data_IF_696394675864
#
_entry.id   IF_696394675864
#
_cell.length_a   1.000
_cell.length_b   1.000
_cell.length_c   1.000
_cell.angle_alpha   90.00
_cell.angle_beta   90.00
_cell.angle_gamma   90.00
#
_symmetry.space_group_name_H-M   'P 1'
#
loop_
_entity.id
_entity.type
_entity.pdbx_description
1 polymer ?
#
# COMPACT_ATOMS: atom_id res chain seq x y z
N UNK A 1 -63.01 9.25 -45.13
CA UNK A 1 -62.65 8.10 -45.11
C UNK A 1 -61.38 7.73 -46.11
N UNK A 2 -60.58 7.41 -45.59
CA UNK A 2 -59.80 7.64 -44.50
C UNK A 2 -58.02 7.37 -45.28
N UNK A 3 -57.00 8.06 -44.91
CA UNK A 3 -55.74 7.55 -44.99
C UNK A 3 -55.33 6.23 -45.11
N UNK A 4 -54.52 5.80 -45.70
CA UNK A 4 -53.14 4.96 -45.51
C UNK A 4 -52.25 5.39 -46.39
N UNK A 5 -51.42 6.01 -45.91
CA UNK A 5 -49.75 6.35 -46.53
C UNK A 5 -49.30 5.12 -45.43
N UNK A 6 -48.74 3.89 -46.18
CA UNK A 6 -47.48 3.00 -45.08
C UNK A 6 -46.48 3.94 -44.90
N UNK A 7 -46.50 4.38 -43.55
CA UNK A 7 -44.96 4.77 -42.67
C UNK A 7 -44.38 3.74 -41.93
N UNK A 8 -43.02 3.32 -42.92
CA UNK A 8 -41.99 2.87 -42.41
C UNK A 8 -40.57 2.48 -42.73
N UNK A 9 -40.04 3.94 -43.11
CA UNK A 9 -38.79 4.84 -43.43
C UNK A 9 -38.04 5.24 -42.36
N UNK A 10 -38.22 4.92 -41.29
CA UNK A 10 -38.10 5.66 -40.28
C UNK A 10 -37.61 4.61 -39.00
N UNK A 11 -36.40 3.63 -39.06
CA UNK A 11 -36.03 3.04 -37.86
C UNK A 11 -34.43 2.71 -38.50
N UNK A 12 -33.95 3.10 -39.32
CA UNK A 12 -32.62 2.86 -39.74
C UNK A 12 -31.49 4.08 -39.43
N UNK A 13 -31.71 4.74 -38.70
CA UNK A 13 -31.09 5.71 -38.00
C UNK A 13 -30.65 4.44 -36.76
N UNK A 14 -29.89 3.44 -37.03
CA UNK A 14 -28.55 3.45 -36.29
C UNK A 14 -28.76 4.07 -35.14
N UNK A 15 -29.15 3.09 -33.67
CA UNK A 15 -28.89 3.57 -32.49
C UNK A 15 -27.34 3.58 -32.83
N UNK A 16 -26.93 4.76 -32.30
CA UNK A 16 -25.13 4.98 -32.81
C UNK A 16 -24.84 4.68 -31.06
N UNK A 17 -24.51 3.18 -30.57
CA UNK A 17 -24.25 2.76 -30.25
C UNK A 17 -22.86 3.61 -29.03
N UNK A 18 -23.64 4.80 -28.47
CA UNK A 18 -23.22 5.44 -27.45
C UNK A 18 -22.10 4.80 -26.59
N UNK A 19 -21.18 3.79 -26.66
CA UNK A 19 -20.29 3.43 -25.87
C UNK A 19 -19.21 4.06 -26.24
N UNK A 20 -18.75 4.52 -25.18
CA UNK A 20 -17.33 4.82 -25.10
C UNK A 20 -15.96 3.51 -25.38
N UNK A 21 -15.34 4.27 -26.57
CA UNK A 21 -14.13 3.24 -26.51
C UNK A 21 -13.71 2.33 -25.19
N UNK A 22 -13.09 1.25 -25.12
CA UNK A 22 -12.05 0.53 -24.06
C UNK A 22 -10.83 1.73 -23.56
N UNK A 23 -10.42 2.13 -24.37
CA UNK A 23 -9.10 2.96 -24.71
C UNK A 23 -9.69 4.14 -23.63
N UNK A 24 -10.84 4.49 -24.41
CA UNK A 24 -10.88 5.89 -23.40
C UNK A 24 -11.78 6.00 -22.02
N UNK A 25 -12.18 4.63 -21.58
CA UNK A 25 -13.12 4.79 -20.57
C UNK A 25 -11.56 3.67 -19.75
N UNK A 26 -10.64 3.44 -20.12
CA UNK A 26 -9.51 3.37 -19.20
C UNK A 26 -8.65 4.75 -18.86
N UNK A 27 -8.33 5.73 -19.85
CA UNK A 27 -8.54 7.02 -19.69
C UNK A 27 -9.04 7.99 -18.59
N UNK A 28 -10.26 7.86 -18.77
CA UNK A 28 -11.26 8.44 -17.66
C UNK A 28 -11.33 7.84 -16.23
N UNK A 29 -10.85 6.39 -16.26
CA UNK A 29 -11.02 5.58 -14.93
C UNK A 29 -9.38 5.68 -14.27
N UNK A 30 -8.70 5.91 -14.76
CA UNK A 30 -6.91 6.57 -14.82
C UNK A 30 -6.92 7.57 -14.36
N UNK A 31 -7.77 8.60 -14.54
CA UNK A 31 -7.80 9.88 -13.93
C UNK A 31 -8.71 10.15 -12.64
N UNK A 32 -9.03 9.20 -12.01
CA UNK A 32 -9.71 9.08 -10.90
C UNK A 32 -8.90 8.98 -9.89
N UNK A 33 -8.99 9.71 -8.52
CA UNK A 33 -8.72 9.37 -7.00
C UNK A 33 -8.72 7.91 -6.66
N UNK A 34 -7.86 7.26 -6.52
CA UNK A 34 -8.30 5.53 -5.60
C UNK A 34 -9.25 5.66 -5.45
N UNK A 35 -10.17 6.04 -4.32
CA UNK A 35 -11.48 6.01 -3.97
C UNK A 35 -11.96 5.50 -4.60
N UNK A 36 -12.37 6.80 -5.89
CA UNK A 36 -13.38 6.87 -6.73
C UNK A 36 -13.35 5.65 -7.61
N UNK A 37 -11.88 5.34 -8.37
CA UNK A 37 -11.67 4.22 -8.68
C UNK A 37 -12.04 3.11 -8.32
N UNK A 38 -11.34 2.50 -7.20
CA UNK A 38 -12.11 1.21 -5.92
C UNK A 38 -13.96 1.37 -5.97
N UNK A 39 -14.51 2.30 -6.05
CA UNK A 39 -16.14 2.42 -6.68
C UNK A 39 -16.83 1.83 -7.68
N UNK A 40 -15.75 2.55 -8.62
CA UNK A 40 -16.26 2.11 -10.25
C UNK A 40 -15.50 0.44 -10.24
N UNK A 41 -15.03 -0.37 -9.30
CA UNK A 41 -14.64 -1.58 -9.79
C UNK A 41 -16.08 -2.15 -9.14
N UNK A 42 -17.31 -1.83 -8.62
CA UNK A 42 -19.05 -2.23 -8.55
C UNK A 42 -19.16 -2.38 -9.98
N UNK A 43 -19.25 -1.36 -10.76
CA UNK A 43 -20.31 -1.17 -11.87
C UNK A 43 -20.42 -2.24 -13.15
N UNK A 44 -19.10 -2.72 -13.40
CA UNK A 44 -18.80 -3.57 -14.17
C UNK A 44 -17.78 -4.67 -13.82
N UNK A 45 -18.13 -5.72 -14.68
CA UNK A 45 -16.88 -7.20 -14.77
C UNK A 45 -15.79 -6.33 -15.95
N UNK A 46 -15.67 -5.69 -16.36
CA UNK A 46 -15.13 -5.06 -17.38
C UNK A 46 -14.38 -4.56 -16.60
N UNK A 47 -14.89 -2.97 -15.87
CA UNK A 47 -14.23 -2.15 -15.21
C UNK A 47 -13.25 -2.58 -14.00
N UNK A 48 -13.93 -3.45 -13.12
CA UNK A 48 -13.40 -4.11 -12.32
C UNK A 48 -11.29 -5.10 -12.56
N UNK A 49 -11.58 -5.90 -13.75
CA UNK A 49 -10.77 -6.58 -14.46
C UNK A 49 -9.80 -5.20 -15.03
N UNK A 50 -9.98 -4.17 -15.34
CA UNK A 50 -9.02 -3.04 -16.14
C UNK A 50 -8.76 -2.37 -14.57
N UNK A 51 -8.98 -2.45 -13.56
CA UNK A 51 -8.76 -1.33 -12.75
C UNK A 51 -8.26 -2.30 -11.90
N UNK A 52 -8.39 -3.76 -11.53
CA UNK A 52 -7.53 -4.42 -10.60
C UNK A 52 -5.97 -5.35 -11.70
N UNK A 53 -5.98 -4.50 -12.93
CA UNK A 53 -4.97 -4.73 -14.08
C UNK A 53 -3.57 -4.42 -13.27
N UNK A 54 -2.19 -5.10 -13.31
CA UNK A 54 -1.19 -4.59 -12.36
C UNK A 54 -0.76 -3.32 -13.79
N UNK A 55 -0.82 -2.90 -14.81
CA UNK A 55 -0.66 -2.07 -15.31
C UNK A 55 -1.05 -0.69 -15.26
N UNK A 56 -2.92 -0.90 -14.90
CA UNK A 56 -3.34 0.14 -14.41
C UNK A 56 -2.86 0.55 -13.36
N UNK A 57 -2.74 -0.64 -12.57
CA UNK A 57 -2.11 -0.28 -10.89
C UNK A 57 -1.11 0.83 -10.77
N UNK A 58 0.23 0.26 -11.64
CA UNK A 58 1.02 0.82 -11.77
C UNK A 58 0.94 2.41 -12.38
N UNK A 59 0.43 2.42 -13.69
CA UNK A 59 0.67 3.72 -14.25
C UNK A 59 -0.02 4.75 -13.68
N UNK A 60 -1.51 4.16 -12.68
CA UNK A 60 -2.02 5.12 -11.69
C UNK A 60 -1.46 5.49 -10.52
N UNK A 61 -0.61 4.55 -10.13
CA UNK A 61 0.41 5.22 -8.73
C UNK A 61 1.37 5.93 -9.70
N UNK A 62 2.20 5.78 -10.80
CA UNK A 62 3.27 6.69 -11.41
C UNK A 62 2.43 8.61 -11.53
N UNK A 63 0.82 8.34 -11.62
CA UNK A 63 0.62 9.71 -12.46
C UNK A 63 0.41 10.07 -11.07
N UNK A 64 -0.02 9.49 -9.97
CA UNK A 64 -0.40 10.55 -8.38
C UNK A 64 0.86 11.26 -8.26
N UNK A 65 2.02 10.24 -8.28
CA UNK A 65 3.32 10.95 -7.95
C UNK A 65 3.99 12.03 -8.81
N UNK A 66 3.14 12.08 -9.90
CA UNK A 66 3.70 13.08 -11.40
C UNK A 66 2.74 14.21 -10.86
N UNK A 67 1.12 14.16 -10.01
CA UNK A 67 0.37 15.31 -10.53
C UNK A 67 0.06 16.13 -8.59
N UNK A 68 1.00 15.80 -7.70
CA UNK A 68 0.95 16.01 -6.94
C UNK A 68 2.11 17.84 -6.47
N UNK A 69 0.89 18.44 -5.86
CA UNK A 69 2.31 19.32 -5.21
C UNK A 69 2.61 18.92 -3.73
N UNK A 70 3.71 18.81 -3.38
CA UNK A 70 4.28 18.53 -2.34
C UNK A 70 4.22 17.32 -1.89
N UNK A 71 5.10 16.53 -0.69
CA UNK A 71 5.40 15.66 -0.36
C UNK A 71 4.64 15.70 0.63
N UNK A 72 3.68 14.61 1.55
CA UNK A 72 3.29 13.95 2.61
C UNK A 72 3.53 13.39 3.87
N UNK A 73 4.11 14.32 5.15
CA UNK A 73 4.54 14.15 6.75
C UNK A 73 3.63 13.15 7.21
N UNK A 74 3.93 11.92 7.51
CA UNK A 74 2.83 11.04 7.68
C UNK A 74 3.53 10.98 9.56
N UNK A 75 2.50 11.71 10.56
CA UNK A 75 2.89 11.74 12.14
C UNK A 75 2.28 10.59 12.71
N UNK A 76 2.28 9.76 14.08
CA UNK A 76 1.91 9.67 14.98
C UNK A 76 1.93 10.17 16.17
N UNK A 77 0.69 10.52 16.92
CA UNK A 77 0.41 11.18 18.12
C UNK A 77 -0.51 10.25 18.60
N UNK A 78 -0.47 10.30 19.92
CA UNK A 78 -1.33 9.52 21.00
C UNK A 78 -2.29 10.94 21.49
N UNK A 79 -3.21 11.00 21.72
CA UNK A 79 -4.70 11.45 21.67
C UNK A 79 -4.94 11.04 23.34
N UNK A 80 -4.45 12.16 24.01
CA UNK A 80 -4.35 12.08 25.16
C UNK A 80 -6.06 11.86 26.20
N UNK A 81 -7.53 12.42 25.03
CA UNK A 81 -8.62 12.31 25.50
C UNK A 81 -9.37 10.89 25.41
N UNK A 82 -8.77 10.19 24.35
CA UNK A 82 -8.91 8.66 23.59
C UNK A 82 -8.00 7.74 23.94
N UNK A 83 -7.36 7.86 24.50
CA UNK A 83 -5.93 6.71 24.64
C UNK A 83 -5.65 5.96 23.35
N UNK A 84 -5.90 6.61 21.72
CA UNK A 84 -5.97 5.95 20.62
C UNK A 84 -4.63 7.00 19.91
N UNK A 85 -3.45 6.02 19.43
CA UNK A 85 -3.09 6.56 18.53
C UNK A 85 -3.68 7.21 17.18
N UNK A 86 -3.36 8.38 17.05
CA UNK A 86 -3.84 8.87 15.48
C UNK A 86 -2.79 9.40 14.34
N UNK A 87 -2.81 9.19 13.02
CA UNK A 87 -2.05 9.36 12.29
C UNK A 87 -2.35 9.88 11.54
N UNK A 88 -1.42 11.39 11.08
CA UNK A 88 -2.36 12.24 10.28
C UNK A 88 -1.24 12.70 9.35
N UNK A 89 -1.68 13.01 8.13
CA UNK A 89 -0.67 13.57 7.03
C UNK A 89 -0.75 15.01 7.13
N UNK A 90 0.26 15.91 6.78
CA UNK A 90 0.91 16.92 6.56
C UNK A 90 1.11 17.23 5.72
N UNK A 91 1.05 18.22 4.89
CA UNK A 91 2.04 18.83 3.80
C UNK A 91 3.45 18.81 4.16
N UNK A 92 4.54 18.57 3.24
CA UNK A 92 5.40 18.84 3.48
C UNK A 92 5.77 20.19 2.84
N UNK A 93 5.57 21.44 3.43
CA UNK A 93 6.00 22.54 2.91
C UNK A 93 6.13 23.80 4.28
N UNK A 94 6.50 24.48 4.01
CA UNK A 94 6.37 25.53 5.16
C UNK A 94 5.75 25.94 6.18
N UNK A 95 4.61 25.36 5.92
CA UNK A 95 3.27 25.64 6.59
C UNK A 95 2.98 24.46 7.51
N UNK A 96 3.13 23.01 7.04
CA UNK A 96 3.25 21.95 7.53
C UNK A 96 1.37 21.85 8.29
N UNK A 97 0.66 21.83 7.00
CA UNK A 97 -0.99 22.07 6.88
C UNK A 97 -0.94 20.52 7.20
N UNK A 98 -1.77 20.51 7.94
CA UNK A 98 -2.58 18.76 8.16
C UNK A 98 -3.29 18.52 6.97
N UNK A 99 -2.95 17.74 6.12
CA UNK A 99 -3.90 17.38 4.89
C UNK A 99 -4.96 16.34 5.57
N UNK A 100 -5.03 15.36 6.33
CA UNK A 100 -5.70 14.38 6.45
C UNK A 100 -5.47 13.68 7.58
N UNK A 101 -6.31 13.23 8.37
CA UNK A 101 -6.19 12.05 9.84
C UNK A 101 -6.71 10.62 9.29
N UNK A 102 -6.02 9.95 9.93
CA UNK A 102 -6.14 8.20 9.43
C UNK A 102 -6.38 7.72 10.88
N UNK A 103 -7.34 7.05 10.60
CA UNK A 103 -7.44 5.75 11.92
C UNK A 103 -7.71 4.74 11.92
N UNK A 104 -6.18 3.94 12.32
CA UNK A 104 -6.28 2.54 12.51
C UNK A 104 -7.48 1.76 12.79
N UNK A 105 -7.39 0.83 11.51
CA UNK A 105 -8.78 0.00 11.45
C UNK A 105 -8.65 -1.65 12.77
N UNK A 106 -7.92 -1.41 13.59
CA UNK A 106 -7.67 -2.87 14.12
C UNK A 106 -7.00 -2.04 15.59
N UNK A 107 -7.50 -2.78 16.71
CA UNK A 107 -6.85 -2.11 17.91
C UNK A 107 -5.53 -2.94 18.53
N UNK A 108 -5.66 -4.25 18.03
CA UNK A 108 -4.08 -5.46 18.10
C UNK A 108 -2.82 -4.57 18.53
N UNK A 109 -2.43 -3.57 18.35
CA UNK A 109 -1.27 -2.66 18.03
C UNK A 109 -1.65 -1.97 19.28
N UNK A 110 -0.76 -1.84 19.95
CA UNK A 110 -0.45 -0.63 21.35
C UNK A 110 1.24 -0.02 20.37
N UNK A 111 1.25 1.29 20.35
CA UNK A 111 2.15 1.90 19.80
C UNK A 111 2.67 1.75 18.35
N UNK A 112 2.45 1.53 17.60
CA UNK A 112 2.86 1.15 16.77
C UNK A 112 3.59 1.88 15.98
N UNK A 113 4.86 1.43 15.38
CA UNK A 113 5.76 2.69 14.64
C UNK A 113 5.80 2.23 12.97
N UNK A 114 6.01 3.57 12.53
CA UNK A 114 6.29 3.11 11.10
C UNK A 114 7.22 2.76 11.14
N UNK A 115 7.37 1.69 10.12
CA UNK A 115 8.62 1.53 9.15
C UNK A 115 8.51 2.15 8.37
N UNK A 116 7.75 2.05 7.76
CA UNK A 116 7.71 3.41 6.09
C UNK A 116 6.68 3.14 5.13
N UNK A 117 6.41 3.78 4.03
CA UNK A 117 5.46 4.12 3.21
C UNK A 117 5.76 3.49 1.76
N UNK A 118 4.93 2.96 0.89
CA UNK A 118 5.55 2.55 -0.44
C UNK A 118 4.43 2.79 -1.15
N UNK A 119 4.12 3.10 -2.65
CA UNK A 119 2.67 2.92 -3.37
C UNK A 119 1.13 3.30 -2.42
N UNK A 120 1.25 3.89 -1.95
CA UNK A 120 0.12 3.90 -0.69
C UNK A 120 -0.12 2.96 0.15
N UNK A 121 0.84 1.82 -0.06
CA UNK A 121 0.88 1.14 1.59
C UNK A 121 1.86 1.63 2.57
N UNK A 122 1.61 1.77 4.05
CA UNK A 122 2.03 1.51 5.30
C UNK A 122 2.41 0.42 5.68
N UNK A 123 3.63 0.49 6.22
CA UNK A 123 4.45 -0.71 6.83
C UNK A 123 4.06 -0.54 8.15
N UNK A 124 3.38 -0.81 8.69
CA UNK A 124 3.33 -0.79 10.93
C UNK A 124 4.42 -1.27 11.37
N UNK A 125 4.68 -1.57 12.70
CA UNK A 125 5.25 -2.71 13.51
C UNK A 125 5.33 -2.11 14.87
N UNK A 126 5.00 -3.06 15.27
CA UNK A 126 5.23 -3.49 17.08
C UNK A 126 5.46 -4.55 17.57
N UNK A 127 7.11 -4.31 17.54
CA UNK A 127 7.37 -5.83 17.95
C UNK A 127 8.29 -6.13 19.14
N UNK A 128 7.73 -6.65 20.30
CA UNK A 128 8.29 -6.57 21.35
C UNK A 128 8.66 -8.27 21.39
N UNK A 129 9.68 -8.66 22.59
CA UNK A 129 10.04 -10.22 22.70
C UNK A 129 9.12 -11.17 22.96
N UNK A 130 7.94 -10.73 23.08
CA UNK A 130 6.74 -12.03 22.91
C UNK A 130 5.34 -11.14 22.44
N UNK A 131 5.92 -9.93 21.34
CA UNK A 131 4.39 -9.75 20.30
C UNK A 131 5.09 -9.62 19.15
N UNK A 132 4.52 -10.53 18.28
CA UNK A 132 4.72 -10.26 16.64
C UNK A 132 4.13 -9.55 16.12
N UNK A 133 4.01 -8.13 15.89
CA UNK A 133 2.75 -7.43 14.65
C UNK A 133 3.19 -6.53 14.02
N UNK A 134 3.94 -7.28 12.70
CA UNK A 134 3.72 -6.08 11.47
C UNK A 134 2.81 -6.21 10.46
N UNK A 135 2.04 -4.88 10.17
CA UNK A 135 0.94 -4.76 9.66
C UNK A 135 1.14 -4.17 8.07
N UNK A 136 0.98 -4.47 6.77
CA UNK A 136 0.90 -3.44 6.01
C UNK A 136 -0.57 -3.10 5.66
N UNK A 137 -0.78 -2.16 5.71
CA UNK A 137 -2.02 -1.11 5.61
C UNK A 137 -1.91 -0.18 4.46
N UNK A 138 -3.07 0.00 3.87
CA UNK A 138 -3.72 0.58 3.07
C UNK A 138 -4.91 1.50 3.42
N UNK A 139 -5.00 2.78 3.79
CA UNK A 139 -5.99 3.78 4.51
C UNK A 139 -7.04 3.76 3.22
N UNK A 140 -6.42 4.14 1.58
CA UNK A 140 -7.37 4.34 1.09
C UNK A 140 -8.53 3.37 0.36
N UNK A 141 -8.25 2.32 0.85
CA UNK A 141 -9.58 1.28 0.73
C UNK A 141 -9.87 0.22 1.86
N UNK A 142 -8.95 0.93 3.43
CA UNK A 142 -9.24 0.46 4.54
C UNK A 142 -8.91 -1.14 4.59
N UNK A 143 -8.10 -1.50 3.95
CA UNK A 143 -7.52 -3.00 3.89
C UNK A 143 -6.21 -3.22 4.94
N UNK A 144 -5.92 -3.94 5.23
CA UNK A 144 -4.62 -4.15 6.17
C UNK A 144 -4.21 -6.23 5.89
N UNK A 145 -3.40 -6.25 6.39
CA UNK A 145 -2.67 -7.30 6.31
C UNK A 145 -1.12 -7.48 7.25
N UNK A 146 -1.78 -8.63 8.45
CA UNK A 146 -0.84 -8.86 9.20
C UNK A 146 -0.07 -9.84 9.05
N UNK A 147 1.40 -9.69 8.89
CA UNK A 147 2.45 -10.39 8.38
C UNK A 147 2.40 -12.23 9.29
N UNK A 148 2.84 -13.12 9.09
CA UNK A 148 2.89 -14.26 9.62
C UNK A 148 4.32 -14.32 10.45
N UNK A 149 4.13 -14.46 11.44
CA UNK A 149 5.62 -14.77 12.13
C UNK A 149 6.69 -15.83 11.42
N UNK A 150 8.21 -15.58 11.12
CA UNK A 150 8.73 -16.18 10.10
C UNK A 150 8.94 -17.46 10.98
N UNK A 151 9.54 -18.61 10.74
CA UNK A 151 9.63 -19.75 11.30
C UNK A 151 11.43 -19.77 11.85
N UNK A 152 11.51 -19.16 13.34
CA UNK A 152 12.73 -18.88 13.80
C UNK A 152 13.19 -19.97 14.09
N UNK A 153 14.72 -20.33 13.90
CA UNK A 153 15.35 -21.65 14.40
C UNK A 153 15.27 -20.93 16.17
N UNK A 154 15.26 -22.89 16.53
CA UNK A 154 15.12 -22.82 17.93
C UNK A 154 16.07 -22.73 18.56
N UNK A 155 17.32 -22.29 17.99
CA UNK A 155 18.30 -22.62 18.91
C UNK A 155 18.70 -20.98 19.33
N UNK A 156 18.64 -20.04 18.94
CA UNK A 156 18.32 -18.74 20.06
C UNK A 156 17.03 -18.44 20.73
N UNK A 157 17.45 -18.36 22.17
CA UNK A 157 16.55 -18.11 23.30
C UNK A 157 15.78 -16.56 23.16
N UNK A 158 16.38 -15.78 22.81
CA UNK A 158 16.28 -14.35 22.53
C UNK A 158 16.68 -13.60 21.42
N UNK A 159 15.77 -13.40 20.39
CA UNK A 159 16.10 -12.32 19.42
C UNK A 159 15.68 -11.04 19.37
N UNK A 160 16.42 -10.35 19.26
CA UNK A 160 16.04 -8.49 18.78
C UNK A 160 16.06 -8.20 17.60
N UNK A 161 14.67 -7.64 17.30
CA UNK A 161 14.27 -6.81 16.17
C UNK A 161 15.21 -5.79 15.97
N UNK A 162 16.49 -5.66 15.71
CA UNK A 162 17.56 -4.57 15.39
C UNK A 162 17.08 -3.84 14.24
N UNK A 163 16.34 -4.06 12.95
CA UNK A 163 15.87 -3.34 11.68
C UNK A 163 14.69 -4.24 11.18
N UNK A 164 13.77 -3.36 10.87
CA UNK A 164 12.71 -3.86 9.82
C UNK A 164 12.90 -2.42 8.73
N UNK A 165 12.58 -3.51 7.68
CA UNK A 165 12.65 -2.28 6.17
C UNK A 165 11.59 -3.07 5.88
N UNK A 166 11.16 -1.75 5.11
CA UNK A 166 9.86 -1.60 3.97
C UNK A 166 10.14 -1.02 2.09
N UNK A 167 9.62 -2.40 1.64
CA UNK A 167 10.03 -1.19 -0.02
C UNK A 167 9.28 -2.31 -1.11
N UNK A 168 9.23 -1.83 -2.19
CA UNK A 168 8.62 -2.63 -3.64
C UNK A 168 9.71 -2.77 -4.41
N UNK A 169 9.96 -4.70 -4.53
CA UNK A 169 10.58 -4.55 -5.97
C UNK A 169 9.96 -4.54 -7.06
N UNK A 170 10.55 -3.64 -7.72
CA UNK A 170 9.72 -3.49 -8.77
C UNK A 170 10.40 -4.70 -10.23
N UNK A 171 11.19 -5.40 -10.00
CA UNK A 171 11.87 -6.36 -11.04
C UNK A 171 10.79 -7.84 -10.60
N UNK A 172 10.44 -7.99 -9.45
CA UNK A 172 9.38 -9.37 -8.91
C UNK A 172 8.26 -8.43 -8.90
N UNK A 173 7.84 -7.25 -8.72
CA UNK A 173 6.85 -6.16 -8.99
C UNK A 173 5.74 -6.96 -7.78
N UNK A 174 6.78 -6.62 -6.47
CA UNK A 174 6.40 -7.23 -5.20
C UNK A 174 6.50 -6.22 -4.17
N UNK A 175 5.59 -6.45 -2.91
CA UNK A 175 6.31 -5.75 -1.48
C UNK A 175 6.71 -6.87 -0.93
N UNK A 176 8.02 -6.24 -0.38
CA UNK A 176 8.72 -6.59 0.48
C UNK A 176 9.06 -6.36 2.02
N UNK A 177 8.99 -6.93 3.12
CA UNK A 177 9.40 -6.56 4.04
C UNK A 177 11.19 -7.44 4.68
N UNK A 178 12.12 -6.55 5.05
CA UNK A 178 13.19 -7.25 5.39
C UNK A 178 13.11 -7.38 7.20
N UNK A 179 13.62 -7.78 7.63
CA UNK A 179 13.88 -8.09 8.99
C UNK A 179 15.34 -8.53 9.04
N UNK A 180 16.17 -7.70 10.43
CA UNK A 180 16.97 -7.71 10.46
C UNK A 180 17.08 -8.52 11.88
N UNK A 181 17.28 -9.39 12.59
CA UNK A 181 17.35 -10.36 13.57
C UNK A 181 19.20 -10.68 14.13
N UNK A 182 19.18 -9.99 15.45
CA UNK A 182 20.45 -9.99 16.15
C UNK A 182 20.29 -10.94 17.46
N UNK A 183 21.10 -11.88 17.37
CA UNK A 183 21.15 -12.13 18.56
C UNK A 183 21.48 -11.97 19.91
N UNK A 184 20.99 -11.78 20.85
CA UNK A 184 21.04 -11.23 22.32
C UNK A 184 22.56 -11.38 23.08
N UNK A 185 22.66 -12.45 22.86
CA UNK A 185 24.16 -13.14 23.46
C UNK A 185 25.63 -13.01 22.96
N UNK A 186 25.60 -12.91 21.49
CA UNK A 186 26.94 -13.23 20.58
C UNK A 186 26.71 -11.53 19.94
N UNK A 187 25.88 -10.76 19.44
CA UNK A 187 25.66 -9.54 18.60
C UNK A 187 26.35 -9.52 17.11
N UNK A 188 26.74 -11.11 17.06
CA UNK A 188 27.58 -11.23 15.63
C UNK A 188 26.81 -11.50 14.49
N UNK A 189 25.29 -12.50 15.10
CA UNK A 189 24.40 -13.19 13.64
C UNK A 189 23.41 -12.03 13.69
N UNK A 190 23.17 -11.62 12.38
CA UNK A 190 22.26 -10.89 11.62
C UNK A 190 21.78 -11.93 10.87
N UNK A 191 20.59 -12.45 11.13
CA UNK A 191 19.98 -13.52 10.75
C UNK A 191 19.12 -12.41 10.16
N UNK A 192 19.19 -12.70 8.77
CA UNK A 192 17.89 -11.63 7.85
C UNK A 192 16.68 -12.55 6.92
N UNK A 193 16.02 -11.88 7.11
CA UNK A 193 14.85 -12.79 6.70
C UNK A 193 13.51 -11.74 5.81
N UNK A 194 13.49 -12.50 4.89
CA UNK A 194 12.52 -11.22 3.44
C UNK A 194 11.10 -11.86 3.18
N UNK A 195 10.21 -11.38 3.48
CA UNK A 195 8.51 -11.30 3.40
C UNK A 195 8.82 -10.87 2.07
N UNK A 196 7.98 -12.03 1.10
CA UNK A 196 7.15 -11.65 0.16
C UNK A 196 5.68 -11.56 0.06
N UNK A 197 5.03 -10.51 -0.22
CA UNK A 197 3.76 -10.20 -0.21
C UNK A 197 2.84 -11.10 -1.61
N UNK A 198 3.55 -11.36 -2.46
CA UNK A 198 2.71 -12.14 -3.37
C UNK A 198 2.88 -13.35 -3.12
N UNK A 199 4.01 -14.13 -2.32
CA UNK A 199 4.49 -15.07 -2.04
C UNK A 199 3.41 -15.74 -0.45
N UNK A 200 3.76 -14.51 0.04
CA UNK A 200 2.53 -14.45 1.56
C UNK A 200 3.78 -15.47 2.14
N UNK A 201 5.09 -15.18 2.29
CA UNK A 201 6.35 -16.28 3.11
C UNK A 201 7.13 -15.57 3.40
N UNK A 202 7.70 -15.81 4.09
CA UNK A 202 9.41 -15.68 5.18
C UNK A 202 10.58 -16.66 4.05
N UNK A 203 11.53 -15.75 3.54
CA UNK A 203 12.50 -16.30 3.48
C UNK A 203 13.72 -15.96 3.95
N UNK A 204 14.82 -17.34 4.64
CA UNK A 204 15.73 -16.50 5.10
C UNK A 204 16.68 -16.25 3.90
N UNK A 205 17.59 -15.36 4.29
CA UNK A 205 18.50 -14.97 3.07
C UNK A 205 20.03 -15.12 3.95
N UNK A 206 20.97 -16.72 3.30
CA UNK A 206 21.52 -17.09 4.07
C UNK A 206 23.07 -16.80 3.94
N UNK A 207 23.08 -15.81 3.17
CA UNK A 207 24.68 -15.33 2.67
C UNK A 207 24.84 -14.35 2.22
N UNK A 208 25.74 -13.77 2.70
CA UNK A 208 26.84 -12.37 2.54
C UNK A 208 25.46 -11.06 3.68
N UNK A 209 25.91 -11.71 5.30
CA UNK A 209 26.09 -9.85 5.77
C UNK A 209 27.22 -9.17 5.53
N UNK A 210 27.17 -8.01 4.28
CA UNK A 210 27.44 -6.89 4.63
C UNK A 210 28.46 -6.68 6.29
N UNK A 211 29.34 -6.58 6.72
CA UNK A 211 30.26 -6.91 7.94
C UNK A 211 30.24 -5.14 8.73
N UNK A 212 29.95 -4.66 7.68
CA UNK A 212 29.63 -2.86 8.24
C UNK A 212 27.91 -2.54 7.86
N UNK A 213 27.75 -2.24 9.14
CA UNK A 213 25.94 -2.02 9.52
C UNK A 213 25.73 -0.75 8.16
N UNK A 214 24.93 -1.82 6.73
CA UNK A 214 24.50 -0.99 6.44
C UNK A 214 23.52 0.62 6.96
N UNK A 215 23.61 1.31 7.52
CA UNK A 215 22.92 2.13 7.46
C UNK A 215 22.16 2.56 6.28
N UNK A 216 21.03 1.91 6.30
CA UNK A 216 19.91 2.34 5.19
C UNK A 216 19.47 3.21 5.78
N UNK A 217 19.57 4.13 4.81
CA UNK A 217 18.99 5.38 5.40
C UNK A 217 18.20 5.48 4.05
N UNK A 218 17.05 4.22 3.96
CA UNK A 218 15.30 4.73 3.24
C UNK A 218 15.20 6.24 3.90
N UNK A 219 15.81 7.20 3.08
CA UNK A 219 15.33 8.27 2.38
C UNK A 219 13.62 8.12 2.21
N UNK A 220 13.20 8.29 3.41
CA UNK A 220 11.57 8.79 3.34
C UNK A 220 10.83 9.26 2.89
N UNK A 221 10.60 9.30 1.52
CA UNK A 221 10.05 10.02 0.73
C UNK A 221 8.77 9.06 0.83
N UNK A 222 7.68 10.12 1.81
CA UNK A 222 6.75 9.53 1.76
C UNK A 222 5.73 10.47 0.81
N UNK A 223 5.65 8.97 -0.26
CA UNK A 223 4.74 9.67 -1.41
C UNK A 223 3.27 8.15 -0.87
N UNK A 224 2.16 8.97 -1.05
CA UNK A 224 0.86 8.43 -1.32
C UNK A 224 0.28 8.21 -0.04
N UNK A 225 -1.02 9.15 0.05
CA UNK A 225 -1.92 8.87 0.87
C UNK A 225 -2.96 10.01 -0.07
#
# INVERSE_FOLDING_TARGET
MSDYLPQESRSLTKKMNAYLPPEVIALILRRLPVKSAVKCTAVCKSWYALIKDPSFISTHLQRDASFQDGLLLLSFIEDSETERYVYRLYRDNDAFEEYKQLFLPFKRLRDPEIVGSCNGLICLSHVEKDAWNIVLWNPSIHKHFILPEPDLPAACEVYFFDTIGFGFDSVSNDYKVLLILSDAETEDFNDVWLFSLNGRSWKRLTEVSPINGIQVTIEVGFEFL
#
